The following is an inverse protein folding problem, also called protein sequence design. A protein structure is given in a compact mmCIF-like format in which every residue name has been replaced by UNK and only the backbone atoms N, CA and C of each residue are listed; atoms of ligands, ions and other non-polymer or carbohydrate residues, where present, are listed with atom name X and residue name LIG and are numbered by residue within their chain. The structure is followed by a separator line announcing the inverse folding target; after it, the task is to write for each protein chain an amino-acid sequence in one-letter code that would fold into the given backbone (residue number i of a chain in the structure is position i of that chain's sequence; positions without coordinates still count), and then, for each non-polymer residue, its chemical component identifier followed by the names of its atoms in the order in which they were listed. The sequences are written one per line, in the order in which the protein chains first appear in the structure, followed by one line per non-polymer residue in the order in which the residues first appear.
data_IF_145294947659
#
_entry.id   IF_145294947659
#
_cell.length_a   1.000
_cell.length_b   1.000
_cell.length_c   1.000
_cell.angle_alpha   90.00
_cell.angle_beta   90.00
_cell.angle_gamma   90.00
#
_symmetry.space_group_name_H-M   'P 1'
#
loop_
_entity.id
_entity.type
_entity.pdbx_description
1 polymer ?
#
# COMPACT_ATOMS: atom_id res chain seq x y z
N UNK A 1 -22.42 -14.72 91.85
CA UNK A 1 -21.24 -14.27 91.19
C UNK A 1 -21.26 -15.10 89.86
N UNK A 2 -21.20 -13.84 89.01
CA UNK A 2 -21.41 -14.15 87.37
C UNK A 2 -20.20 -13.81 86.43
N UNK A 3 -19.60 -15.26 85.96
CA UNK A 3 -18.48 -14.65 85.24
C UNK A 3 -18.76 -14.66 83.77
N UNK A 4 -18.22 -13.33 82.98
CA UNK A 4 -18.44 -12.89 81.78
C UNK A 4 -16.92 -13.44 81.01
N UNK A 5 -16.79 -14.16 80.12
CA UNK A 5 -15.70 -14.28 79.26
C UNK A 5 -15.77 -13.52 77.88
N UNK A 6 -14.95 -12.45 78.20
CA UNK A 6 -14.70 -12.06 76.71
C UNK A 6 -14.27 -12.96 75.94
N UNK A 7 -14.59 -12.69 74.47
CA UNK A 7 -14.00 -13.32 73.50
C UNK A 7 -13.48 -12.16 72.73
N UNK A 8 -12.11 -12.08 72.31
CA UNK A 8 -11.32 -11.63 71.63
C UNK A 8 -11.49 -12.02 69.62
N UNK A 9 -12.08 -11.44 69.16
CA UNK A 9 -12.42 -11.54 67.81
C UNK A 9 -10.98 -10.93 67.20
N UNK A 10 -9.92 -11.82 66.93
CA UNK A 10 -8.37 -11.07 65.96
C UNK A 10 -8.67 -10.82 64.36
N UNK A 11 -9.18 -9.57 63.95
CA UNK A 11 -9.07 -9.14 62.57
C UNK A 11 -7.73 -9.08 62.04
N UNK A 12 -7.87 -9.57 61.02
CA UNK A 12 -6.00 -10.17 60.43
C UNK A 12 -6.40 -9.33 58.80
N UNK A 13 -5.92 -8.07 59.32
CA UNK A 13 -6.24 -7.55 57.39
C UNK A 13 -5.28 -7.79 56.69
N UNK A 14 -6.47 -8.44 55.40
CA UNK A 14 -5.59 -9.06 54.50
C UNK A 14 -5.15 -7.67 53.77
N UNK A 15 -3.95 -7.61 53.34
CA UNK A 15 -3.24 -6.95 52.71
C UNK A 15 -3.65 -7.33 51.17
N UNK A 16 -4.32 -6.53 50.41
CA UNK A 16 -4.58 -6.76 48.65
C UNK A 16 -3.38 -6.13 48.19
N UNK A 17 -2.41 -6.70 47.79
CA UNK A 17 -1.41 -6.38 46.81
C UNK A 17 -2.11 -6.18 45.37
N UNK A 18 -2.54 -5.09 45.28
CA UNK A 18 -2.49 -4.43 44.15
C UNK A 18 -1.41 -4.42 42.93
N UNK A 19 -1.22 -6.03 42.26
CA UNK A 19 -0.64 -5.67 41.64
C UNK A 19 -0.71 -4.53 40.46
N UNK A 20 0.57 -3.54 39.83
CA UNK A 20 0.13 -2.56 39.28
C UNK A 20 0.65 -3.47 37.78
N UNK A 21 -0.16 -4.06 37.11
CA UNK A 21 -0.13 -4.55 35.69
C UNK A 21 0.52 -3.20 34.55
N UNK A 22 1.34 -2.88 34.76
CA UNK A 22 2.23 -2.17 33.55
C UNK A 22 1.76 -2.82 32.07
N UNK A 23 1.13 -2.09 31.49
CA UNK A 23 0.52 -2.92 30.11
C UNK A 23 2.05 -2.39 29.37
N UNK A 24 2.88 -3.18 28.67
CA UNK A 24 4.00 -2.76 27.64
C UNK A 24 3.16 -2.13 26.71
N UNK A 25 3.79 -1.12 26.51
CA UNK A 25 3.18 -0.03 24.93
C UNK A 25 3.58 -1.12 24.02
N UNK A 26 2.84 -0.66 22.97
CA UNK A 26 3.11 -1.57 21.58
C UNK A 26 4.73 -1.97 21.06
N UNK A 27 5.37 -2.78 20.75
CA UNK A 27 6.54 -2.80 20.45
C UNK A 27 7.00 -2.15 19.49
N UNK A 28 8.49 -1.89 19.74
CA UNK A 28 8.57 -0.93 18.51
C UNK A 28 9.17 -1.62 17.42
N UNK A 29 9.13 -1.15 16.65
CA UNK A 29 8.98 -1.40 15.19
C UNK A 29 10.36 -2.44 14.61
N UNK A 30 10.90 -1.42 15.13
CA UNK A 30 12.90 -1.56 14.93
C UNK A 30 12.99 -1.53 13.57
N UNK A 31 12.24 -1.22 12.81
CA UNK A 31 12.69 -0.75 11.37
C UNK A 31 13.48 0.91 11.56
N UNK A 32 14.81 0.63 10.35
CA UNK A 32 15.56 1.88 10.37
C UNK A 32 16.05 1.89 9.09
N UNK A 33 16.54 2.88 8.42
CA UNK A 33 17.15 2.68 6.72
C UNK A 33 18.55 1.98 7.18
N UNK A 34 18.47 0.88 6.09
CA UNK A 34 20.06 0.05 6.10
C UNK A 34 20.67 -0.20 5.00
N UNK A 35 19.73 0.72 3.82
CA UNK A 35 21.03 0.86 2.90
C UNK A 35 20.07 2.05 2.06
N UNK A 36 20.65 2.67 1.46
CA UNK A 36 20.46 3.51 0.26
C UNK A 36 21.43 2.89 -0.84
N UNK A 37 20.78 3.13 -2.14
CA UNK A 37 21.13 2.79 -3.14
C UNK A 37 20.86 3.62 -4.61
N UNK A 38 21.76 4.03 -4.92
CA UNK A 38 21.61 5.30 -6.46
C UNK A 38 21.12 4.22 -7.33
N UNK A 39 20.10 5.07 -7.99
CA UNK A 39 19.66 4.39 -9.62
C UNK A 39 20.23 5.60 -10.64
N UNK A 40 20.25 4.34 -11.67
CA UNK A 40 20.59 5.48 -13.05
C UNK A 40 19.30 6.31 -13.43
N UNK A 41 20.13 7.77 -13.97
CA UNK A 41 19.46 8.56 -14.45
C UNK A 41 17.74 7.63 -15.86
N UNK A 42 16.43 8.13 -15.80
CA UNK A 42 16.22 7.89 -16.88
C UNK A 42 16.13 8.78 -17.95
N UNK A 43 15.56 7.84 -19.13
CA UNK A 43 15.50 8.82 -20.02
C UNK A 43 14.44 10.49 -20.26
N UNK A 44 14.53 11.38 -20.54
CA UNK A 44 13.54 12.34 -20.36
C UNK A 44 14.04 13.59 -19.58
N UNK A 45 13.07 14.47 -19.47
CA UNK A 45 13.01 15.62 -18.12
C UNK A 45 12.91 15.88 -17.65
N UNK A 46 12.31 15.06 -16.47
CA UNK A 46 11.74 14.72 -15.36
C UNK A 46 12.08 13.46 -14.90
N UNK A 47 12.14 12.99 -13.37
CA UNK A 47 12.01 11.60 -12.47
C UNK A 47 10.73 11.47 -12.09
N UNK A 48 10.01 10.50 -12.53
CA UNK A 48 8.62 10.11 -11.97
C UNK A 48 8.70 8.86 -11.17
N UNK A 49 7.84 8.68 -9.77
CA UNK A 49 8.25 7.64 -9.19
C UNK A 49 6.76 7.41 -8.55
N UNK A 50 6.54 6.10 -8.66
CA UNK A 50 4.97 5.27 -8.88
C UNK A 50 5.26 4.04 -7.85
N UNK A 51 4.09 3.39 -7.93
CA UNK A 51 4.13 1.48 -7.27
C UNK A 51 5.47 1.15 -7.60
N UNK A 52 5.33 0.33 -6.06
CA UNK A 52 6.80 -0.72 -5.91
C UNK A 52 6.07 -1.56 -5.69
N UNK A 53 6.70 -2.74 -6.86
CA UNK A 53 5.68 -4.11 -6.84
C UNK A 53 6.87 -5.11 -6.44
N UNK A 54 6.77 -5.66 -5.25
CA UNK A 54 7.76 -6.42 -4.82
C UNK A 54 7.47 -8.24 -4.94
N UNK A 55 8.16 -8.85 -5.71
CA UNK A 55 7.94 -10.38 -5.66
C UNK A 55 8.64 -10.98 -4.96
N UNK A 56 8.35 -11.49 -3.73
CA UNK A 56 9.29 -11.91 -3.20
C UNK A 56 9.69 -13.29 -3.06
N UNK A 57 8.50 -14.15 -4.39
CA UNK A 57 8.68 -15.53 -4.42
C UNK A 57 9.74 -15.63 -5.28
N UNK A 58 9.46 -14.55 -6.57
CA UNK A 58 10.64 -14.45 -7.61
C UNK A 58 12.12 -13.60 -7.12
N UNK A 59 11.96 -13.26 -6.22
CA UNK A 59 13.02 -12.46 -6.06
C UNK A 59 13.59 -11.22 -6.54
N UNK A 60 12.26 -10.77 -6.92
CA UNK A 60 12.41 -9.08 -7.58
C UNK A 60 11.32 -8.19 -7.23
N UNK A 61 12.12 -6.72 -7.09
CA UNK A 61 11.26 -5.82 -7.03
C UNK A 61 11.14 -4.81 -8.28
N UNK A 62 9.86 -4.70 -8.83
CA UNK A 62 9.90 -3.44 -9.95
C UNK A 62 9.04 -2.39 -9.67
N UNK A 63 10.08 -1.24 -10.07
CA UNK A 63 10.26 0.25 -9.44
C UNK A 63 9.40 0.92 -10.84
N UNK A 64 8.60 1.46 -11.07
CA UNK A 64 7.57 2.54 -12.00
C UNK A 64 8.86 3.63 -11.80
N UNK A 65 9.18 4.02 -12.48
CA UNK A 65 9.86 4.97 -13.09
C UNK A 65 9.32 6.46 -14.13
N UNK A 66 8.03 6.30 -14.30
CA UNK A 66 7.61 6.87 -15.59
C UNK A 66 7.59 6.54 -16.94
N UNK A 67 9.31 6.83 -17.33
CA UNK A 67 9.56 6.04 -18.79
C UNK A 67 10.38 4.75 -19.06
N UNK A 68 10.34 4.16 -17.57
CA UNK A 68 10.52 2.68 -17.29
C UNK A 68 9.94 1.92 -16.20
N UNK A 69 10.49 0.84 -16.14
CA UNK A 69 10.36 0.27 -14.73
C UNK A 69 11.19 -0.69 -14.64
N UNK A 70 12.13 -0.55 -13.18
CA UNK A 70 13.73 -1.04 -13.18
C UNK A 70 13.36 -2.17 -12.31
N UNK A 71 13.68 -3.32 -12.68
CA UNK A 71 13.71 -4.47 -12.14
C UNK A 71 15.06 -4.77 -11.06
N UNK A 72 14.60 -5.38 -9.61
CA UNK A 72 15.96 -5.30 -8.74
C UNK A 72 16.14 -6.53 -8.53
N UNK A 73 17.06 -7.45 -7.99
CA UNK A 73 17.03 -8.25 -7.42
C UNK A 73 16.88 -7.84 -5.99
N UNK A 74 15.66 -8.78 -4.78
CA UNK A 74 15.35 -8.34 -3.99
C UNK A 74 16.34 -8.84 -2.55
N UNK A 75 17.37 -9.48 -3.14
CA UNK A 75 18.36 -10.22 -1.85
C UNK A 75 19.83 -8.83 -1.73
N UNK A 76 19.83 -8.17 -2.72
CA UNK A 76 21.07 -7.29 -2.59
C UNK A 76 21.14 -6.15 -3.45
N UNK A 77 19.37 -5.57 -3.92
CA UNK A 77 19.11 -4.32 -4.23
C UNK A 77 20.00 -3.99 -5.65
N UNK A 78 20.38 -4.74 -6.55
CA UNK A 78 21.33 -4.50 -7.99
C UNK A 78 19.75 -4.55 -8.81
N UNK A 79 19.87 -3.50 -9.77
CA UNK A 79 19.36 -3.30 -10.87
C UNK A 79 19.79 -4.53 -11.93
N UNK A 80 18.90 -5.92 -12.11
CA UNK A 80 18.80 -6.57 -12.94
C UNK A 80 18.44 -6.47 -14.18
N UNK A 81 17.42 -5.57 -14.98
CA UNK A 81 17.47 -4.84 -15.92
C UNK A 81 16.41 -3.92 -15.99
N UNK A 82 16.11 -3.46 -16.98
CA UNK A 82 14.73 -2.54 -16.77
C UNK A 82 13.97 -2.89 -18.43
N UNK A 83 12.70 -2.61 -17.92
CA UNK A 83 11.39 -2.39 -19.06
C UNK A 83 11.86 -0.91 -19.84
N UNK A 84 11.52 -0.46 -21.08
CA UNK A 84 12.29 0.69 -21.38
C UNK A 84 11.16 1.49 -22.58
N UNK A 85 11.07 2.69 -22.34
CA UNK A 85 9.90 3.01 -23.55
C UNK A 85 8.46 3.49 -23.75
N UNK A 86 8.44 3.35 -22.22
CA UNK A 86 6.88 3.88 -21.77
C UNK A 86 6.94 5.60 -21.50
N UNK A 87 5.75 5.84 -21.33
CA UNK A 87 4.93 7.19 -20.97
C UNK A 87 5.30 7.51 -20.14
N UNK A 88 4.57 7.07 -19.02
CA UNK A 88 3.93 7.20 -18.07
C UNK A 88 3.11 6.25 -17.25
N UNK A 89 4.75 5.25 -16.49
CA UNK A 89 3.57 4.54 -16.05
C UNK A 89 4.01 4.46 -14.90
N UNK A 90 2.86 3.69 -14.12
CA UNK A 90 2.37 3.99 -12.98
C UNK A 90 2.52 2.32 -12.24
N UNK A 91 2.47 1.07 -12.35
CA UNK A 91 1.72 -0.05 -11.77
C UNK A 91 2.38 -1.14 -12.38
N UNK A 92 2.68 -2.25 -11.76
CA UNK A 92 3.15 -4.14 -12.00
C UNK A 92 2.14 -4.88 -11.46
N UNK A 93 1.71 -5.17 -12.14
CA UNK A 93 1.00 -6.61 -11.87
C UNK A 93 1.79 -8.02 -12.31
N UNK A 94 1.43 -9.11 -11.62
CA UNK A 94 2.71 -10.24 -11.93
C UNK A 94 1.50 -11.52 -11.90
N UNK A 95 1.71 -12.09 -13.05
CA UNK A 95 0.79 -13.53 -12.90
C UNK A 95 1.79 -14.99 -13.84
N UNK A 96 2.74 -14.73 -12.58
CA UNK A 96 3.67 -15.91 -12.56
C UNK A 96 3.76 -17.29 -12.75
N UNK A 97 2.35 -17.56 -13.00
CA UNK A 97 2.07 -19.12 -13.60
C UNK A 97 2.03 -18.76 -14.64
N UNK A 98 1.83 -17.55 -15.62
CA UNK A 98 1.71 -17.58 -16.87
C UNK A 98 2.88 -16.98 -17.41
N UNK A 99 4.18 -16.62 -16.89
CA UNK A 99 5.23 -15.97 -17.16
C UNK A 99 5.00 -14.44 -17.60
N UNK A 100 3.98 -13.52 -17.23
CA UNK A 100 3.65 -12.76 -18.16
C UNK A 100 3.72 -11.32 -16.42
N UNK A 101 3.98 -10.24 -16.88
CA UNK A 101 3.80 -8.75 -16.41
C UNK A 101 3.16 -8.39 -16.89
N UNK A 102 2.84 -7.47 -16.19
CA UNK A 102 1.55 -6.33 -16.57
C UNK A 102 1.78 -4.65 -16.03
N UNK A 103 2.09 -3.56 -16.87
CA UNK A 103 2.79 -2.46 -16.64
C UNK A 103 1.36 -1.55 -17.33
N UNK A 104 0.94 -0.82 -16.14
CA UNK A 104 0.10 0.32 -16.80
C UNK A 104 0.72 1.64 -16.95
N UNK A 105 0.95 2.07 -18.22
CA UNK A 105 1.33 3.41 -19.12
C UNK A 105 0.22 4.22 -19.31
N UNK A 106 -0.23 4.95 -18.66
CA UNK A 106 -1.31 6.05 -18.23
C UNK A 106 -1.23 6.78 -19.70
N UNK A 107 0.60 7.61 -19.56
CA UNK A 107 0.57 8.54 -20.94
C UNK A 107 0.34 7.60 -22.35
N UNK A 108 0.44 6.42 -22.43
CA UNK A 108 0.76 5.64 -23.80
C UNK A 108 -1.00 5.08 -23.98
N UNK A 109 -1.48 5.17 -22.96
CA UNK A 109 -3.12 5.03 -23.06
C UNK A 109 -2.97 3.28 -22.90
N UNK A 110 -2.05 2.33 -22.37
CA UNK A 110 -1.63 1.02 -22.46
C UNK A 110 -1.80 0.22 -21.55
N UNK A 111 -2.04 -1.07 -21.26
CA UNK A 111 -1.10 -1.98 -20.60
C UNK A 111 0.13 -2.74 -21.26
N UNK A 112 1.04 -2.79 -21.57
CA UNK A 112 2.45 -3.03 -21.58
C UNK A 112 2.47 -4.41 -20.72
N UNK A 113 2.70 -5.45 -21.95
CA UNK A 113 2.59 -6.99 -21.74
C UNK A 113 3.94 -7.55 -21.53
N UNK A 114 4.55 -7.64 -20.55
CA UNK A 114 6.08 -8.30 -20.27
C UNK A 114 6.40 -10.04 -20.18
N UNK A 115 7.83 -10.85 -20.41
CA UNK A 115 7.59 -11.87 -20.34
C UNK A 115 8.71 -12.06 -18.90
N UNK A 116 8.19 -12.28 -17.66
CA UNK A 116 8.86 -11.92 -16.19
C UNK A 116 10.39 -12.60 -16.21
N UNK A 117 10.71 -13.45 -17.01
CA UNK A 117 11.69 -14.23 -17.03
C UNK A 117 12.81 -13.43 -18.03
N UNK A 118 12.14 -13.05 -19.45
CA UNK A 118 13.17 -12.49 -20.66
C UNK A 118 13.13 -11.12 -20.22
N UNK A 119 12.17 -10.21 -19.14
CA UNK A 119 12.02 -8.83 -19.35
C UNK A 119 11.89 -7.93 -21.01
N UNK A 120 11.45 -9.08 -21.47
CA UNK A 120 10.83 -8.84 -23.05
C UNK A 120 9.83 -8.35 -23.05
N UNK A 121 9.27 -7.18 -23.68
CA UNK A 121 7.85 -6.65 -24.16
C UNK A 121 7.40 -7.40 -25.32
N UNK A 122 6.13 -7.99 -24.75
CA UNK A 122 5.96 -9.00 -25.71
C UNK A 122 4.45 -8.94 -26.24
N UNK A 123 3.60 -7.52 -25.85
CA UNK A 123 2.42 -7.17 -26.63
C UNK A 123 2.15 -6.10 -25.73
N UNK A 124 0.76 -4.98 -25.92
CA UNK A 124 0.65 -3.84 -25.71
C UNK A 124 -0.75 -4.15 -25.99
N UNK A 125 -1.88 -3.63 -24.50
CA UNK A 125 -3.01 -3.68 -24.87
C UNK A 125 -3.45 -2.32 -24.45
N UNK A 126 -4.64 -2.17 -25.65
CA UNK A 126 -5.18 -0.71 -25.44
C UNK A 126 -5.94 -0.23 -24.23
N UNK A 127 -5.98 0.46 -23.33
CA UNK A 127 -6.73 0.74 -22.03
C UNK A 127 -7.16 2.11 -22.39
N UNK A 128 -7.65 2.90 -20.89
CA UNK A 128 -7.94 4.25 -21.53
C UNK A 128 -7.10 4.95 -20.68
N UNK A 129 -7.27 6.10 -20.94
CA UNK A 129 -6.09 7.43 -21.09
C UNK A 129 -6.16 7.50 -19.33
N UNK A 130 -4.89 7.68 -18.46
CA UNK A 130 -4.56 8.03 -17.11
C UNK A 130 -4.94 6.56 -16.36
N UNK A 131 -4.72 5.33 -17.36
CA UNK A 131 -4.49 3.72 -16.60
C UNK A 131 -3.75 4.30 -15.85
N UNK A 132 -4.05 3.61 -13.89
CA UNK A 132 -3.03 4.25 -13.17
C UNK A 132 -2.86 2.46 -12.59
N UNK A 133 -3.25 2.44 -11.52
CA UNK A 133 -3.26 1.51 -10.37
C UNK A 133 -3.68 0.25 -10.88
N UNK A 134 -2.98 -1.11 -10.66
CA UNK A 134 -3.56 -2.67 -11.40
C UNK A 134 -3.35 -3.61 -10.24
N UNK A 135 -4.42 -4.45 -10.40
CA UNK A 135 -4.30 -5.98 -10.11
C UNK A 135 -4.35 -6.96 -10.09
N UNK A 136 -3.79 -8.16 -9.70
CA UNK A 136 -4.11 -9.25 -10.14
C UNK A 136 -5.35 -10.35 -9.47
N UNK A 137 -6.40 -10.43 -9.68
CA UNK A 137 -7.31 -11.62 -8.47
C UNK A 137 -6.76 -12.75 -9.20
N UNK A 138 -6.29 -13.88 -7.94
CA UNK A 138 -5.90 -14.66 -8.11
C UNK A 138 -7.55 -16.01 -8.54
N UNK A 139 -8.18 -15.58 -7.74
CA UNK A 139 -9.86 -16.03 -8.05
C UNK A 139 -10.50 -16.30 -9.31
N UNK A 140 -10.93 -14.86 -9.91
CA UNK A 140 -10.99 -15.12 -10.88
C UNK A 140 -9.85 -15.19 -12.09
N UNK A 141 -8.56 -15.14 -11.79
CA UNK A 141 -8.12 -15.22 -12.35
C UNK A 141 -7.53 -14.42 -13.95
N UNK A 142 -8.31 -12.90 -13.15
CA UNK A 142 -8.27 -11.50 -14.09
C UNK A 142 -7.29 -10.65 -13.44
N UNK A 143 -6.86 -9.59 -14.42
CA UNK A 143 -6.40 -8.53 -13.71
C UNK A 143 -7.17 -7.11 -14.31
N UNK A 144 -7.21 -6.32 -13.30
CA UNK A 144 -8.38 -4.91 -12.87
C UNK A 144 -7.32 -4.00 -12.91
N UNK A 145 -7.43 -3.14 -13.77
CA UNK A 145 -7.17 -1.86 -13.79
C UNK A 145 -7.77 -0.82 -13.51
N UNK A 146 -7.32 0.42 -12.74
CA UNK A 146 -7.80 1.26 -12.15
C UNK A 146 -7.46 2.88 -12.95
N UNK A 147 -8.38 3.63 -13.70
CA UNK A 147 -8.19 4.28 -14.61
C UNK A 147 -9.18 6.03 -14.02
N UNK A 148 -8.32 6.32 -13.29
CA UNK A 148 -8.83 7.44 -12.27
C UNK A 148 -9.46 8.63 -13.09
N UNK A 149 -8.76 8.93 -14.42
CA UNK A 149 -9.22 10.20 -15.18
C UNK A 149 -10.36 9.36 -15.72
N UNK A 150 -10.47 8.37 -16.07
CA UNK A 150 -11.62 7.66 -16.77
C UNK A 150 -13.08 7.48 -16.31
N UNK A 151 -12.71 7.17 -14.88
CA UNK A 151 -13.58 6.89 -13.69
C UNK A 151 -14.14 5.32 -13.75
N UNK A 152 -12.99 4.59 -14.55
CA UNK A 152 -13.32 3.40 -14.13
C UNK A 152 -12.44 1.75 -13.76
N UNK A 153 -12.65 0.71 -14.12
CA UNK A 153 -11.17 -0.11 -14.04
C UNK A 153 -12.10 -1.13 -15.51
N UNK A 154 -10.94 -1.52 -16.40
CA UNK A 154 -10.97 -2.16 -17.21
C UNK A 154 -10.45 -3.54 -16.84
N UNK A 155 -11.01 -4.52 -16.90
CA UNK A 155 -10.81 -6.01 -16.60
C UNK A 155 -10.22 -7.07 -17.72
N UNK A 156 -8.63 -7.35 -17.53
CA UNK A 156 -8.29 -8.48 -18.63
C UNK A 156 -7.95 -9.51 -18.50
N UNK A 157 -8.30 -10.48 -19.39
CA UNK A 157 -8.04 -11.85 -19.58
C UNK A 157 -6.49 -12.00 -19.68
N UNK A 158 -5.70 -12.34 -18.86
CA UNK A 158 -3.92 -12.29 -19.00
C UNK A 158 -3.89 -13.51 -20.19
N UNK A 159 -4.54 -14.23 -20.37
CA UNK A 159 -4.50 -15.59 -21.72
C UNK A 159 -4.19 -14.57 -22.65
N UNK A 160 -5.74 -14.08 -23.11
CA UNK A 160 -5.70 -13.63 -24.23
C UNK A 160 -4.93 -12.54 -24.68
N UNK A 161 -4.71 -11.94 -23.16
CA UNK A 161 -4.30 -10.57 -22.88
C UNK A 161 -4.99 -9.40 -24.41
N UNK A 162 -6.42 -8.91 -23.61
CA UNK A 162 -7.48 -8.56 -24.32
C UNK A 162 -8.34 -8.13 -22.88
N UNK A 163 -8.80 -6.44 -23.12
CA UNK A 163 -9.84 -6.09 -22.15
C UNK A 163 -11.41 -6.62 -22.35
N UNK A 164 -11.87 -7.73 -21.02
CA UNK A 164 -13.18 -8.40 -21.22
C UNK A 164 -14.08 -7.83 -20.69
N UNK A 165 -13.97 -6.90 -19.80
CA UNK A 165 -15.25 -5.48 -19.38
C UNK A 165 -14.24 -4.61 -19.07
N UNK A 166 -15.28 -3.71 -19.13
CA UNK A 166 -15.43 -1.67 -18.49
C UNK A 166 -16.11 -1.80 -17.28
N UNK A 167 -16.02 -1.67 -16.13
CA UNK A 167 -16.91 -1.33 -15.13
C UNK A 167 -16.53 -0.03 -14.74
N UNK A 168 -17.69 0.81 -14.52
CA UNK A 168 -17.92 1.94 -14.22
C UNK A 168 -17.55 2.41 -12.73
N UNK A 169 -17.15 2.73 -12.28
CA UNK A 169 -15.98 3.48 -10.60
C UNK A 169 -16.96 4.34 -10.29
N UNK A 170 -17.47 5.02 -10.88
CA UNK A 170 -18.60 6.50 -10.92
C UNK A 170 -17.50 7.36 -10.05
N UNK A 171 -16.56 7.60 -10.23
CA UNK A 171 -15.23 8.44 -9.86
C UNK A 171 -13.92 8.03 -9.72
N UNK A 172 -13.12 8.81 -9.09
CA UNK A 172 -11.27 8.54 -9.44
C UNK A 172 -11.10 7.30 -8.79
N UNK A 173 -10.98 6.02 -9.43
CA UNK A 173 -10.03 5.10 -8.45
C UNK A 173 -8.99 5.61 -8.80
N UNK A 174 -8.46 4.62 -7.51
CA UNK A 174 -6.99 5.15 -6.93
C UNK A 174 -6.03 3.32 -6.24
N UNK A 175 -5.80 3.53 -5.45
CA UNK A 175 -4.88 2.25 -5.30
C UNK A 175 -6.24 0.99 -4.41
N UNK A 176 -5.94 -0.07 -5.62
CA UNK A 176 -6.90 -1.57 -5.13
C UNK A 176 -5.57 -2.16 -3.92
N UNK A 177 -6.92 -3.28 -3.28
CA UNK A 177 -6.12 -4.49 -2.68
C UNK A 177 -7.50 -5.79 -2.91
N UNK A 178 -6.68 -7.41 -3.70
CA UNK A 178 -7.45 -8.25 -3.34
C UNK A 178 -7.78 -8.86 -2.12
N UNK A 179 -8.79 -9.27 -2.04
CA UNK A 179 -8.72 -10.28 -0.75
C UNK A 179 -8.19 -11.95 -0.85
N UNK A 180 -8.21 -12.08 -2.62
CA UNK A 180 -7.84 -13.15 -3.35
C UNK A 180 -8.87 -14.56 -3.26
N UNK A 181 -9.98 -14.17 -2.89
CA UNK A 181 -11.29 -14.82 -2.72
C UNK A 181 -12.57 -14.32 -3.50
N UNK A 182 -12.14 -13.50 -4.42
CA UNK A 182 -13.41 -12.93 -5.30
C UNK A 182 -13.65 -11.58 -5.10
N UNK A 183 -12.97 -10.84 -4.06
CA UNK A 183 -13.24 -9.48 -3.97
C UNK A 183 -12.55 -8.21 -3.95
N UNK A 184 -12.17 -7.32 -4.96
CA UNK A 184 -10.87 -6.07 -4.49
C UNK A 184 -11.74 -4.75 -3.77
N UNK A 185 -11.13 -4.24 -3.00
CA UNK A 185 -11.06 -3.14 -2.38
C UNK A 185 -10.48 -1.96 -2.73
N UNK A 186 -11.27 -1.02 -3.42
CA UNK A 186 -10.58 -0.30 -4.43
C UNK A 186 -10.91 1.63 -3.72
N UNK A 187 -10.03 2.07 -3.09
CA UNK A 187 -10.00 3.51 -2.52
C UNK A 187 -10.69 4.28 -3.61
N UNK A 188 -11.57 5.39 -3.45
CA UNK A 188 -11.93 6.37 -4.70
C UNK A 188 -12.00 8.00 -3.85
N UNK A 189 -10.97 8.34 -4.41
CA UNK A 189 -10.53 9.81 -4.14
C UNK A 189 -11.68 10.69 -4.43
N UNK A 190 -12.29 10.68 -4.94
CA UNK A 190 -13.54 11.82 -5.45
C UNK A 190 -14.79 10.95 -4.86
N UNK A 191 -14.97 10.29 -4.13
CA UNK A 191 -16.19 9.52 -4.26
C UNK A 191 -16.61 9.75 -2.54
N UNK A 192 -15.35 9.70 -1.76
CA UNK A 192 -14.67 9.24 -0.75
C UNK A 192 -15.09 8.01 0.50
N UNK A 193 -15.45 6.80 -0.84
CA UNK A 193 -15.46 5.72 -0.24
C UNK A 193 -14.48 4.30 -0.53
N UNK A 194 -14.62 3.90 -0.52
CA UNK A 194 -13.67 2.34 -1.01
C UNK A 194 -15.21 1.56 -1.44
N UNK A 195 -14.59 1.23 -2.85
CA UNK A 195 -15.66 0.70 -3.90
C UNK A 195 -15.72 -0.81 -3.87
N UNK A 196 -16.44 -1.74 -3.56
CA UNK A 196 -16.29 -3.46 -3.53
C UNK A 196 -16.44 -3.99 -4.25
N UNK A 197 -15.68 -4.67 -5.41
CA UNK A 197 -15.86 -4.89 -6.61
C UNK A 197 -16.22 -6.78 -6.52
N UNK A 198 -16.96 -7.34 -7.25
CA UNK A 198 -16.95 -9.15 -7.19
C UNK A 198 -16.25 -9.28 -8.39
N UNK A 199 -15.65 -9.55 -8.04
CA UNK A 199 -14.29 -10.17 -9.78
C UNK A 199 -14.60 -11.50 -10.36
N UNK A 200 -16.05 -11.79 -10.29
CA UNK A 200 -16.86 -12.78 -10.63
C UNK A 200 -17.54 -12.24 -11.50
N UNK A 201 -18.55 -11.55 -10.86
CA UNK A 201 -19.70 -11.17 -11.01
C UNK A 201 -19.24 -9.65 -12.35
N UNK A 202 -18.51 -9.05 -12.02
CA UNK A 202 -17.12 -8.27 -12.66
C UNK A 202 -18.73 -6.74 -12.44
N UNK A 203 -18.40 -6.27 -11.45
CA UNK A 203 -19.20 -5.61 -10.77
C UNK A 203 -18.94 -4.95 -10.07
N UNK A 204 -19.71 -3.61 -9.67
CA UNK A 204 -19.54 -3.18 -8.43
C UNK A 204 -20.54 -3.56 -7.35
N UNK A 205 -20.25 -4.16 -5.81
CA UNK A 205 -20.91 -4.94 -4.96
C UNK A 205 -21.87 -3.81 -3.94
N UNK A 206 -21.08 -3.13 -3.65
CA UNK A 206 -20.81 -1.68 -2.73
C UNK A 206 -19.88 -1.26 -2.46
N UNK A 207 -20.55 0.72 -1.67
CA UNK A 207 -19.73 1.21 -1.19
C UNK A 207 -19.47 1.54 0.07
N UNK A 208 -18.58 2.01 0.77
CA UNK A 208 -18.51 1.87 1.87
C UNK A 208 -17.63 3.13 1.90
N UNK A 209 -18.40 4.64 3.06
CA UNK A 209 -17.77 5.69 2.96
C UNK A 209 -16.54 5.44 4.23
N UNK A 210 -15.30 6.33 3.74
CA UNK A 210 -14.47 6.37 4.64
C UNK A 210 -14.07 7.39 6.18
N UNK A 211 -15.52 8.00 5.93
CA UNK A 211 -15.19 8.79 6.42
C UNK A 211 -14.79 8.67 8.55
N UNK A 212 -13.95 9.20 9.30
CA UNK A 212 -13.88 10.92 8.58
C UNK A 212 -12.38 10.42 7.91
N UNK A 213 -11.91 9.95 7.13
CA UNK A 213 -10.78 10.44 6.31
C UNK A 213 -11.57 10.39 4.81
N UNK A 214 -11.12 11.49 3.80
CA UNK A 214 -10.94 12.04 2.91
C UNK A 214 -10.05 11.96 1.58
N UNK A 215 -10.65 11.89 0.46
CA UNK A 215 -9.81 11.50 -0.86
C UNK A 215 -8.96 10.74 -0.56
N UNK A 216 -9.66 9.24 -0.19
CA UNK A 216 -8.83 7.57 0.32
C UNK A 216 -8.51 7.37 -0.87
N UNK A 217 -6.94 7.55 -0.41
CA UNK A 217 -5.75 7.07 -2.05
C UNK A 217 -4.99 5.72 -1.37
N UNK A 218 -4.56 5.57 -0.35
CA UNK A 218 -3.73 4.70 0.00
C UNK A 218 -4.68 3.10 0.87
N UNK A 219 -4.42 2.02 0.48
CA UNK A 219 -5.42 0.24 1.66
C UNK A 219 -4.39 -0.62 1.41
N UNK A 220 -4.67 -1.27 2.46
CA UNK A 220 -3.87 -2.24 2.70
C UNK A 220 -5.03 -3.01 3.59
N UNK A 221 -4.77 -4.66 3.49
CA UNK A 221 -5.51 -5.28 3.85
C UNK A 221 -5.24 -6.79 5.22
N UNK A 222 -5.95 -6.94 6.03
CA UNK A 222 -5.61 -8.11 6.95
C UNK A 222 -6.45 -8.76 6.32
N UNK A 223 -6.05 -9.97 5.53
CA UNK A 223 -7.07 -10.60 5.09
C UNK A 223 -7.52 -11.96 5.94
N UNK A 224 -6.74 -12.56 7.02
CA UNK A 224 -6.90 -12.85 8.29
C UNK A 224 -8.44 -12.56 8.76
N UNK A 225 -8.16 -11.63 9.73
CA UNK A 225 -9.55 -10.89 10.20
C UNK A 225 -9.84 -10.27 9.38
N UNK A 226 -9.98 -9.76 8.48
CA UNK A 226 -10.78 -9.33 7.63
C UNK A 226 -11.27 -7.74 7.77
N UNK A 227 -9.87 -7.63 8.25
CA UNK A 227 -9.98 -5.50 8.14
C UNK A 227 -8.97 -5.08 7.26
N UNK A 228 -9.95 -3.70 6.46
CA UNK A 228 -8.86 -2.71 6.00
C UNK A 228 -8.51 -1.68 6.15
N UNK A 229 -7.71 -1.20 5.57
CA UNK A 229 -7.17 -0.14 6.42
C UNK A 229 -6.84 0.96 5.11
N UNK A 230 -8.01 1.86 4.90
CA UNK A 230 -7.70 3.11 3.93
C UNK A 230 -6.97 4.40 4.29
N UNK A 231 -6.10 4.88 3.62
CA UNK A 231 -6.33 6.04 3.86
C UNK A 231 -5.98 7.48 2.74
N UNK A 232 -6.72 8.12 3.87
CA UNK A 232 -7.06 9.51 2.67
C UNK A 232 -6.05 10.77 2.99
N UNK A 233 -5.83 11.74 2.15
CA UNK A 233 -5.67 13.23 1.73
C UNK A 233 -6.21 14.08 2.71
N UNK A 234 -7.45 14.39 2.41
CA UNK A 234 -7.91 15.59 2.98
C UNK A 234 -9.21 15.23 3.80
N UNK A 235 -9.42 15.60 5.11
CA UNK A 235 -8.12 15.20 6.27
C UNK A 235 -7.25 13.99 6.09
N UNK A 236 -6.71 14.51 6.28
CA UNK A 236 -5.38 13.42 6.32
C UNK A 236 -5.51 12.50 7.16
N UNK A 237 -5.52 11.23 7.08
CA UNK A 237 -6.56 10.39 8.05
C UNK A 237 -6.46 8.39 7.68
N UNK A 238 -6.25 8.05 8.76
CA UNK A 238 -6.33 6.74 8.72
C UNK A 238 -7.25 5.84 8.99
N UNK A 239 -8.00 5.13 8.46
CA UNK A 239 -8.90 4.42 8.91
C UNK A 239 -9.12 3.15 8.93
N UNK A 240 -9.37 2.11 9.46
CA UNK A 240 -9.70 0.97 9.71
C UNK A 240 -11.43 0.38 9.88
N UNK A 241 -11.51 -0.43 8.78
CA UNK A 241 -13.30 -0.63 8.10
C UNK A 241 -13.11 -2.68 8.16
N UNK A 242 -14.29 -2.81 8.64
CA UNK A 242 -14.81 -4.16 9.08
C UNK A 242 -15.34 -4.48 8.03
N UNK A 243 -14.47 -5.16 6.88
CA UNK A 243 -14.67 -5.96 5.42
C UNK A 243 -16.42 -6.69 5.58
N UNK A 244 -17.07 -7.24 6.64
CA UNK A 244 -17.79 -8.06 6.97
C UNK A 244 -19.55 -7.08 6.71
N UNK A 245 -19.47 -5.48 7.15
CA UNK A 245 -20.40 -4.90 6.90
C UNK A 245 -19.83 -3.65 6.46
N UNK A 246 -18.60 -3.08 5.96
CA UNK A 246 -18.08 -1.82 6.01
C UNK A 246 -18.32 -0.61 6.83
N UNK A 247 -18.08 -1.23 7.86
CA UNK A 247 -18.12 -0.25 9.33
C UNK A 247 -17.03 -0.02 9.90
N UNK A 248 -16.57 1.26 9.55
CA UNK A 248 -15.41 1.98 10.30
C UNK A 248 -15.29 2.18 12.01
N UNK A 249 -13.97 1.26 12.37
CA UNK A 249 -13.76 0.75 13.55
C UNK A 249 -12.68 1.38 14.39
N UNK A 250 -11.83 2.16 13.60
CA UNK A 250 -11.13 3.32 14.20
C UNK A 250 -10.42 4.00 13.28
N UNK A 251 -9.69 5.44 13.63
CA UNK A 251 -9.30 6.24 12.82
C UNK A 251 -8.09 6.97 13.92
N UNK A 252 -6.96 7.60 12.67
CA UNK A 252 -6.30 7.84 13.38
C UNK A 252 -5.77 9.42 12.42
N UNK A 253 -5.22 10.17 13.00
CA UNK A 253 -4.43 11.39 12.40
C UNK A 253 -3.12 10.72 11.64
N UNK A 254 -2.71 11.12 10.31
CA UNK A 254 -1.49 11.02 9.83
C UNK A 254 -0.83 11.98 9.01
N UNK A 255 0.09 12.34 8.60
CA UNK A 255 0.88 13.28 7.67
C UNK A 255 0.22 13.57 6.69
N UNK A 256 0.44 14.77 6.04
CA UNK A 256 0.17 15.04 4.86
C UNK A 256 0.66 14.11 3.56
N UNK A 257 0.27 13.88 2.16
CA UNK A 257 0.71 13.09 1.07
C UNK A 257 0.92 12.13 1.24
N UNK A 258 0.00 11.08 2.10
CA UNK A 258 0.07 9.60 2.24
C UNK A 258 -0.56 8.96 0.54
N UNK A 259 0.31 8.57 0.30
CA UNK A 259 0.48 7.21 -1.33
C UNK A 259 0.41 5.78 -0.88
N UNK A 260 0.67 5.28 -0.11
CA UNK A 260 1.13 3.71 0.43
C UNK A 260 0.91 3.43 1.48
N UNK A 261 0.02 2.09 1.54
CA UNK A 261 -0.28 1.14 2.44
C UNK A 261 -0.11 0.28 2.50
N UNK A 262 0.48 -0.98 3.62
CA UNK A 262 1.33 -2.14 3.64
C UNK A 262 0.65 -2.43 5.16
N UNK A 263 0.47 -3.57 4.63
CA UNK A 263 0.35 -4.77 5.94
C UNK A 263 1.34 -5.77 6.14
N UNK A 264 1.72 -6.02 6.84
CA UNK A 264 2.81 -6.93 6.98
C UNK A 264 2.32 -8.37 8.09
N UNK A 265 1.53 -9.43 7.52
CA UNK A 265 0.86 -10.35 8.41
C UNK A 265 1.44 -10.91 9.24
N UNK A 266 2.42 -11.32 8.90
CA UNK A 266 3.35 -12.02 9.98
C UNK A 266 3.69 -11.16 11.40
N UNK A 267 4.01 -10.24 11.65
CA UNK A 267 4.08 -9.22 12.91
C UNK A 267 2.49 -8.19 12.97
N UNK A 268 1.44 -8.13 11.86
CA UNK A 268 0.66 -7.32 12.44
C UNK A 268 0.94 -5.79 12.24
N UNK A 269 2.30 -5.73 11.89
CA UNK A 269 2.48 -3.75 11.68
C UNK A 269 1.70 -3.43 10.05
N UNK A 270 1.47 -2.40 10.15
CA UNK A 270 0.81 -1.54 9.26
C UNK A 270 1.71 -0.48 9.21
N UNK A 271 1.66 -0.49 7.81
CA UNK A 271 2.89 1.09 6.96
C UNK A 271 2.44 2.12 6.26
N UNK A 272 2.09 3.23 6.72
CA UNK A 272 1.55 4.04 6.00
C UNK A 272 3.15 5.37 5.35
N UNK A 273 3.02 5.21 4.31
CA UNK A 273 4.00 6.59 3.75
C UNK A 273 3.22 7.78 3.35
N UNK A 274 4.31 8.76 3.63
CA UNK A 274 3.53 10.10 3.00
C UNK A 274 4.87 10.55 2.16
N UNK A 275 4.50 11.35 1.08
CA UNK A 275 5.34 12.32 0.61
C UNK A 275 6.11 13.52 1.64
N UNK A 276 5.87 13.63 2.56
CA UNK A 276 6.52 14.18 3.55
C UNK A 276 7.97 13.81 4.02
N UNK A 277 8.07 12.65 3.83
CA UNK A 277 9.18 11.72 4.36
C UNK A 277 9.35 11.51 5.97
N UNK A 278 7.52 10.96 5.94
CA UNK A 278 7.53 10.02 7.00
C UNK A 278 6.67 8.80 6.44
N UNK A 279 7.04 7.78 7.45
CA UNK A 279 6.38 6.51 7.56
C UNK A 279 5.91 6.41 9.14
N UNK A 280 4.97 6.04 8.65
CA UNK A 280 3.76 5.83 10.51
C UNK A 280 3.79 4.61 10.31
N UNK A 281 4.01 3.75 11.48
CA UNK A 281 3.84 2.24 12.01
C UNK A 281 3.00 2.49 13.11
N UNK A 282 1.67 1.63 12.76
CA UNK A 282 0.75 1.14 13.23
C UNK A 282 0.92 -0.17 13.78
N UNK A 283 -0.04 -0.73 14.60
CA UNK A 283 0.26 -2.30 15.38
C UNK A 283 -0.93 -2.89 15.41
N UNK A 284 -1.49 -3.99 14.62
CA UNK A 284 -3.00 -4.74 14.95
C UNK A 284 -2.55 -5.25 16.24
N UNK A 285 -3.22 -4.67 17.29
CA UNK A 285 -3.14 -5.65 18.62
C UNK A 285 -4.26 -6.55 18.89
N UNK A 286 -5.56 -6.22 17.95
CA UNK A 286 -6.39 -7.44 18.05
C UNK A 286 -7.45 -6.67 16.67
N UNK A 287 -7.88 -7.87 16.08
CA UNK A 287 -8.58 -7.91 14.96
C UNK A 287 -9.71 -6.39 14.85
N UNK A 288 -9.84 -5.67 16.49
CA UNK A 288 -10.52 -4.52 16.49
C UNK A 288 -10.17 -3.11 17.00
N UNK A 289 -8.70 -3.61 17.45
CA UNK A 289 -7.51 -2.59 17.99
C UNK A 289 -6.30 -2.48 17.05
N UNK A 290 -6.27 -1.27 16.88
CA UNK A 290 -4.91 -1.09 15.55
C UNK A 290 -4.66 0.79 16.75
N UNK A 291 -2.68 0.38 17.26
CA UNK A 291 -2.31 1.36 17.93
C UNK A 291 -1.53 1.78 16.96
N UNK A 292 -0.81 3.27 17.33
CA UNK A 292 0.42 3.79 17.00
C UNK A 292 1.13 3.23 17.79
N UNK A 293 2.23 3.05 16.78
CA UNK A 293 3.84 2.61 17.36
C UNK A 293 4.78 3.34 17.17
N UNK A 294 5.15 4.17 16.19
CA UNK A 294 6.17 5.34 15.92
C UNK A 294 5.78 5.96 14.99
N UNK A 295 6.44 6.76 14.70
CA UNK A 295 6.94 7.60 13.20
C UNK A 295 8.26 7.97 12.61
N UNK A 296 8.36 7.29 11.51
CA UNK A 296 10.24 7.13 11.33
C UNK A 296 10.61 8.19 10.14
N UNK A 297 11.44 8.91 10.28
CA UNK A 297 12.03 9.62 8.95
C UNK A 297 12.68 8.57 7.90
N UNK A 298 11.88 9.20 6.76
CA UNK A 298 12.04 8.95 5.52
C UNK A 298 12.86 9.97 4.74
N UNK A 299 12.54 10.32 3.26
CA UNK A 299 13.05 11.15 2.78
C UNK A 299 11.57 12.10 1.92
N UNK A 300 11.41 13.41 2.01
CA UNK A 300 10.79 13.93 0.91
C UNK A 300 10.60 13.06 -0.21
N UNK A 301 9.26 12.68 -0.84
CA UNK A 301 9.16 12.52 -1.85
C UNK A 301 9.00 10.86 -1.69
N UNK A 302 9.92 10.13 -0.84
CA UNK A 302 9.68 8.51 -0.42
C UNK A 302 7.92 8.09 -0.34
N UNK A 303 7.00 8.30 -1.53
CA UNK A 303 5.97 8.50 -0.86
C UNK A 303 5.26 6.97 -0.92
N UNK A 304 6.11 5.73 -1.79
CA UNK A 304 4.92 4.55 -2.41
C UNK A 304 6.40 3.69 -1.88
N UNK A 305 6.01 2.61 -1.48
CA UNK A 305 6.49 1.38 -0.92
C UNK A 305 6.06 0.58 -1.26
N UNK A 306 6.96 -0.82 -1.52
CA UNK A 306 6.94 -2.03 -1.78
C UNK A 306 7.59 -2.94 -0.65
N UNK A 307 6.86 -4.07 0.18
CA UNK A 307 7.53 -4.88 1.20
C UNK A 307 8.07 -6.31 0.33
N UNK A 308 9.40 -7.04 0.87
CA UNK A 308 9.53 -8.11 0.44
C UNK A 308 9.05 -9.12 2.09
N UNK A 309 8.07 -9.71 1.47
CA UNK A 309 7.82 -10.98 2.89
C UNK A 309 8.79 -11.82 2.60
N UNK A 310 9.61 -12.21 2.42
CA UNK A 310 11.12 -13.03 3.08
C UNK A 310 11.65 -12.14 3.80
N UNK A 311 11.92 -11.16 3.87
CA UNK A 311 13.24 -10.01 4.04
C UNK A 311 12.57 -9.09 5.34
N UNK A 312 11.28 -9.09 5.08
CA UNK A 312 10.60 -8.31 5.81
C UNK A 312 10.81 -6.52 5.59
N UNK A 313 11.85 -6.49 4.67
CA UNK A 313 12.74 -5.03 4.01
C UNK A 313 11.06 -4.38 3.58
N UNK A 314 11.02 -2.98 3.61
CA UNK A 314 10.03 -1.66 2.97
C UNK A 314 11.52 -1.22 2.08
N UNK A 315 10.99 -1.27 0.79
CA UNK A 315 11.62 -0.33 -0.61
C UNK A 315 11.10 0.62 -1.09
N UNK A 316 11.59 1.86 -0.93
CA UNK A 316 11.20 2.95 -1.43
C UNK A 316 12.08 3.65 -2.47
N UNK A 317 11.51 4.42 -3.36
CA UNK A 317 11.90 4.87 -4.28
C UNK A 317 11.71 6.76 -3.65
N UNK A 318 13.02 7.29 -4.06
CA UNK A 318 13.08 8.88 -3.99
C UNK A 318 13.95 9.58 -4.96
N UNK A 319 13.91 10.50 -4.93
CA UNK A 319 15.19 11.62 -5.53
C UNK A 319 15.62 12.91 -4.72
N UNK A 320 16.45 13.83 -5.08
CA UNK A 320 16.45 15.17 -4.13
C UNK A 320 15.74 15.96 -5.04
N UNK A 321 15.15 17.19 -4.24
CA UNK A 321 14.09 18.02 -4.85
C UNK A 321 14.30 19.11 -5.15
N UNK A 322 13.77 20.27 -6.16
CA UNK A 322 13.84 21.42 -5.63
C UNK A 322 13.28 22.39 -4.72
N UNK A 323 13.87 23.38 -4.00
CA UNK A 323 12.66 24.29 -2.92
C UNK A 323 11.53 24.37 -4.11
N UNK A 324 10.68 24.65 -3.10
CA UNK A 324 8.63 25.11 -3.25
C UNK A 324 9.41 26.20 -4.17
N UNK A 325 8.54 26.91 -4.82
CA UNK A 325 8.46 28.12 -6.05
C UNK A 325 7.60 28.93 -4.60
N UNK A 326 6.72 28.44 -4.17
CA UNK A 326 5.57 29.09 -3.18
C UNK A 326 5.61 28.55 -1.81
N UNK A 327 5.16 28.99 -0.62
CA UNK A 327 4.83 27.95 0.24
C UNK A 327 3.95 27.11 -0.11
N UNK A 328 4.33 26.06 0.13
CA UNK A 328 3.30 24.66 -0.54
C UNK A 328 3.15 24.56 -1.92
N UNK A 329 3.77 25.10 -2.41
CA UNK A 329 3.83 24.78 -3.72
C UNK A 329 4.69 23.37 -4.48
N UNK A 330 4.93 23.28 -5.78
CA UNK A 330 5.32 21.48 -6.21
C UNK A 330 7.07 22.07 -6.23
N UNK A 331 7.27 20.64 -5.34
CA UNK A 331 8.64 20.47 -5.56
C UNK A 331 9.08 19.71 -7.17
N UNK A 332 9.90 20.10 -7.58
CA UNK A 332 10.37 19.08 -9.19
C UNK A 332 11.35 18.69 -8.46
N UNK A 333 11.50 16.84 -9.04
CA UNK A 333 12.23 15.77 -8.64
C UNK A 333 14.41 16.40 -9.15
N UNK A 334 15.78 16.34 -9.02
CA UNK A 334 16.21 16.59 -9.25
C UNK A 334 16.86 15.35 -10.01
N UNK A 335 17.07 15.48 -11.15
CA UNK A 335 17.61 14.28 -12.11
C UNK A 335 18.62 13.93 -11.71
N UNK A 336 19.42 12.63 -11.84
CA UNK A 336 20.64 11.69 -11.46
C UNK A 336 20.46 12.13 -10.08
N UNK A 337 19.55 12.02 -9.05
CA UNK A 337 19.38 11.97 -7.31
C UNK A 337 18.81 10.82 -7.28
N UNK A 338 18.10 10.32 -8.12
CA UNK A 338 17.22 8.86 -7.89
C UNK A 338 17.76 7.50 -7.00
N UNK A 339 17.39 7.22 -6.26
CA UNK A 339 17.60 6.44 -5.48
C UNK A 339 16.15 5.51 -4.18
N UNK A 340 16.83 4.01 -4.29
CA UNK A 340 16.33 3.69 -3.53
C UNK A 340 16.69 3.90 -1.99
N UNK A 341 15.33 4.14 -1.07
CA UNK A 341 15.48 3.52 0.57
C UNK A 341 15.34 2.17 1.13
N UNK A 342 15.92 1.53 1.79
CA UNK A 342 15.55 0.21 1.90
C UNK A 342 15.55 0.13 3.81
N UNK A 343 14.30 0.22 4.33
CA UNK A 343 13.97 0.19 5.40
C UNK A 343 13.73 -1.76 5.92
N UNK A 344 14.79 -1.53 7.19
CA UNK A 344 14.69 -3.42 7.40
C UNK A 344 14.57 -3.57 9.43
N UNK A 345 14.81 -4.58 9.69
CA UNK A 345 15.09 -4.41 11.23
C UNK A 345 16.31 -5.93 11.50
#
# INVERSE_FOLDING_TARGET
MKTWCAVFLAVCPSLMLVGNVVLAGPPKSGYSLIKSVPLKETPGDFEYFDYVTVDSAGRRAYIARGTEVDILDADNFSVVGSITGLKHCHGVALVPELNRGFITDGGAAKVVVFEIKTLKVVNAIDAPAGTDSLTYDPSSKLIFTFNGESKNSSVIDPVRETVVKTIDMVGGPEQPVADGNGTIYDNNGETNDVVVLDTHALAVKARWPTKPAGQPVAIAMDREHHRLFSAGRNPSTLVMIDVDNGKVLNSFPISDGVDAAIYEPSSGFLFISTRTGLLHVFHEDSPDKLSPVEEINTEYGAKTMGLDLKTKNLIFVTSDFTPPSEPKGDRKTIKGTARLLIFGR
#
